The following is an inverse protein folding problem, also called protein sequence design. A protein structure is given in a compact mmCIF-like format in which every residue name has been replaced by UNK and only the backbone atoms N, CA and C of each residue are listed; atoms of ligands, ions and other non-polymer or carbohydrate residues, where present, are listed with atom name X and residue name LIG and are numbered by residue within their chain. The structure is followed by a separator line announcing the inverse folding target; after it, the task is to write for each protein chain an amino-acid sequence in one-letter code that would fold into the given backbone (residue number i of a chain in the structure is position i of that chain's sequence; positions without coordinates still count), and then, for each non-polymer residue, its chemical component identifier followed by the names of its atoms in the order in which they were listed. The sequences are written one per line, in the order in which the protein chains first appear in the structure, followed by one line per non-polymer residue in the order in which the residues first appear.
data_IF_385981998364
#
_entry.id   IF_385981998364
#
_cell.length_a   1.000
_cell.length_b   1.000
_cell.length_c   1.000
_cell.angle_alpha   90.00
_cell.angle_beta   90.00
_cell.angle_gamma   90.00
#
_symmetry.space_group_name_H-M   'P 1'
#
loop_
_entity.id
_entity.type
_entity.pdbx_description
1 polymer ?
#
# COMPACT_ATOMS: atom_id res chain seq x y z
N UNK A 1 22.44 12.69 0.65
CA UNK A 1 22.19 12.19 -0.45
C UNK A 1 20.79 13.33 -1.54
N UNK A 2 21.49 13.77 -2.12
CA UNK A 2 20.29 14.95 -3.08
C UNK A 2 19.65 13.90 -3.63
N UNK A 3 18.46 13.82 -3.96
CA UNK A 3 18.01 13.42 -5.09
C UNK A 3 17.47 14.14 -5.62
N UNK A 4 17.93 13.96 -6.97
CA UNK A 4 17.67 15.25 -8.23
C UNK A 4 16.29 15.21 -8.83
N UNK A 5 15.33 16.11 -8.37
CA UNK A 5 14.10 16.16 -8.41
C UNK A 5 14.12 16.25 -10.40
N UNK A 6 13.23 15.04 -10.58
CA UNK A 6 12.91 15.16 -12.40
C UNK A 6 12.09 15.80 -12.50
N UNK A 7 11.42 16.81 -12.70
CA UNK A 7 10.24 16.80 -13.62
C UNK A 7 9.96 16.17 -14.86
N UNK A 8 9.40 15.63 -15.37
CA UNK A 8 8.97 14.99 -16.54
C UNK A 8 8.40 16.02 -17.25
N UNK A 9 9.12 16.68 -18.18
CA UNK A 9 8.97 17.69 -19.02
C UNK A 9 8.06 17.07 -20.24
N UNK A 10 8.13 15.91 -20.18
CA UNK A 10 6.98 15.31 -21.64
C UNK A 10 5.56 14.83 -20.85
N UNK A 11 5.39 15.02 -19.37
CA UNK A 11 3.74 15.08 -19.01
C UNK A 11 2.86 15.73 -19.59
N UNK A 12 2.07 15.08 -19.54
CA UNK A 12 0.44 15.96 -20.04
C UNK A 12 -0.12 17.08 -19.33
N UNK A 13 0.61 17.41 -17.79
CA UNK A 13 0.12 17.97 -16.99
C UNK A 13 0.97 19.23 -16.76
N UNK A 14 1.92 19.60 -17.85
CA UNK A 14 2.58 20.44 -17.99
C UNK A 14 2.49 21.39 -19.28
N UNK A 15 1.47 22.58 -19.03
CA UNK A 15 1.55 23.56 -19.97
C UNK A 15 2.21 24.67 -20.67
N UNK A 16 2.25 25.18 -21.41
CA UNK A 16 3.11 26.33 -21.81
C UNK A 16 2.01 27.21 -21.96
N UNK A 17 0.99 27.53 -20.56
CA UNK A 17 -0.06 28.21 -20.74
C UNK A 17 -0.56 29.39 -19.52
N UNK A 18 -0.98 30.23 -19.75
CA UNK A 18 -0.88 31.20 -18.45
C UNK A 18 -2.23 30.98 -17.86
N UNK A 19 -3.16 30.03 -18.10
CA UNK A 19 -3.92 29.02 -17.32
C UNK A 19 -3.23 27.66 -16.52
N UNK A 20 -2.67 27.88 -15.47
CA UNK A 20 -2.35 26.86 -14.62
C UNK A 20 -1.77 27.66 -13.64
N UNK A 21 -1.15 26.75 -12.79
CA UNK A 21 -0.26 27.46 -11.26
C UNK A 21 1.26 27.39 -12.08
N UNK A 22 1.60 28.40 -11.60
CA UNK A 22 3.65 28.56 -11.92
C UNK A 22 4.61 27.95 -10.65
N UNK A 23 5.24 27.09 -11.11
CA UNK A 23 5.95 25.82 -10.61
C UNK A 23 6.95 27.50 -9.28
N UNK A 24 7.27 28.58 -9.86
CA UNK A 24 7.87 29.57 -8.85
C UNK A 24 7.18 30.88 -9.10
N UNK A 25 7.12 31.47 -7.69
CA UNK A 25 6.79 32.57 -7.23
C UNK A 25 7.34 33.82 -8.07
N UNK A 26 6.75 35.05 -7.71
CA UNK A 26 7.07 36.70 -8.32
C UNK A 26 8.87 36.71 -7.71
N UNK A 27 9.43 35.75 -6.74
CA UNK A 27 10.75 35.94 -6.02
C UNK A 27 11.51 34.75 -6.42
N UNK A 28 10.86 33.76 -7.34
CA UNK A 28 11.76 32.73 -7.85
C UNK A 28 11.59 31.99 -6.99
N UNK A 29 11.07 31.82 -6.08
CA UNK A 29 11.40 30.64 -4.79
C UNK A 29 9.73 29.66 -5.51
N UNK A 30 9.94 28.03 -5.01
CA UNK A 30 8.68 27.60 -5.27
C UNK A 30 7.34 28.00 -5.12
N UNK A 31 6.01 28.04 -5.72
CA UNK A 31 5.39 28.28 -5.34
C UNK A 31 4.84 28.00 -4.07
N UNK A 32 3.48 28.28 -3.55
CA UNK A 32 3.05 26.78 -2.53
C UNK A 32 2.72 25.58 -2.49
N UNK A 33 2.18 25.59 -3.61
CA UNK A 33 1.57 24.01 -4.03
C UNK A 33 2.53 23.19 -4.80
N UNK A 34 3.87 23.82 -5.03
CA UNK A 34 5.06 22.83 -5.42
C UNK A 34 5.57 22.70 -4.24
N UNK A 35 5.78 23.50 -3.27
CA UNK A 35 6.58 23.37 -1.67
C UNK A 35 5.70 22.47 -0.92
N UNK A 36 4.64 22.09 -1.02
CA UNK A 36 3.59 21.27 -0.69
C UNK A 36 3.84 19.85 -0.58
N UNK A 37 4.32 19.49 -2.04
CA UNK A 37 4.67 18.21 -2.96
C UNK A 37 6.29 18.27 -2.80
N UNK A 38 7.09 18.86 -2.94
CA UNK A 38 8.29 18.95 -2.30
C UNK A 38 8.47 18.92 -1.11
N UNK A 39 8.18 19.10 0.03
CA UNK A 39 8.25 18.64 1.24
C UNK A 39 7.63 17.26 1.51
N UNK A 40 6.51 16.99 1.31
CA UNK A 40 5.97 15.36 1.04
C UNK A 40 7.34 14.73 0.75
N UNK A 41 7.85 14.88 -0.67
CA UNK A 41 8.78 14.47 -1.08
C UNK A 41 9.72 14.21 -0.33
N UNK A 42 10.76 15.14 0.09
CA UNK A 42 11.68 14.87 1.11
C UNK A 42 11.60 14.42 1.85
N UNK A 43 10.43 14.93 2.61
CA UNK A 43 10.46 13.62 3.86
C UNK A 43 10.06 11.96 3.79
N UNK A 44 9.40 11.73 2.42
CA UNK A 44 9.48 10.17 2.45
C UNK A 44 10.68 9.43 2.11
N UNK A 45 11.55 10.52 1.29
CA UNK A 45 12.78 10.37 0.68
C UNK A 45 13.48 9.82 2.56
N UNK A 46 13.29 10.26 2.98
CA UNK A 46 14.47 10.76 4.59
C UNK A 46 14.02 9.76 5.05
N UNK A 47 12.64 9.55 5.42
CA UNK A 47 12.15 8.17 5.82
C UNK A 47 12.19 6.93 5.11
N UNK A 48 12.57 6.95 3.82
CA UNK A 48 13.22 5.60 3.10
C UNK A 48 14.34 5.12 3.44
N UNK A 49 15.54 6.30 3.69
CA UNK A 49 17.01 6.11 4.29
C UNK A 49 16.92 5.77 5.36
N UNK A 50 16.15 6.51 5.95
CA UNK A 50 15.90 5.92 7.68
C UNK A 50 15.74 4.45 7.96
N UNK A 51 14.48 3.92 7.39
CA UNK A 51 13.97 2.82 7.26
C UNK A 51 14.74 1.56 6.81
N UNK A 52 15.53 2.17 5.60
CA UNK A 52 16.50 1.26 4.96
C UNK A 52 17.68 1.13 5.83
N UNK A 53 18.55 1.86 6.27
CA UNK A 53 19.37 1.79 7.40
C UNK A 53 18.91 1.17 8.57
N UNK A 54 17.86 1.36 9.34
CA UNK A 54 17.06 0.69 10.31
C UNK A 54 17.24 -0.99 10.36
N UNK A 55 16.14 -0.99 9.21
CA UNK A 55 16.32 -2.29 8.41
C UNK A 55 17.69 -3.30 8.02
N UNK A 56 18.51 -2.84 7.88
CA UNK A 56 20.45 -3.18 7.65
C UNK A 56 20.86 -3.34 8.82
N UNK A 57 20.65 -2.80 9.86
CA UNK A 57 20.82 -2.59 11.42
C UNK A 57 20.08 -4.06 12.21
N UNK A 58 18.80 -4.19 12.08
CA UNK A 58 18.03 -5.50 12.61
C UNK A 58 18.68 -6.34 11.71
N UNK A 59 18.79 -6.26 10.38
CA UNK A 59 19.35 -7.61 9.77
C UNK A 59 20.58 -8.10 9.80
N UNK A 60 21.80 -6.95 10.42
CA UNK A 60 23.37 -7.54 11.01
C UNK A 60 23.35 -7.61 12.21
N UNK A 61 21.75 -7.53 13.46
CA UNK A 61 21.88 -7.97 14.28
C UNK A 61 20.98 -9.73 14.43
N UNK A 62 20.90 -10.18 13.59
CA UNK A 62 19.97 -11.41 13.27
C UNK A 62 18.88 -11.34 14.05
N UNK A 63 18.18 -10.18 13.75
CA UNK A 63 16.92 -9.98 14.40
C UNK A 63 15.34 -10.20 13.07
N UNK A 64 16.28 -9.93 12.00
CA UNK A 64 14.79 -10.26 10.67
C UNK A 64 15.53 -11.66 10.16
N UNK A 65 13.91 -11.99 10.42
CA UNK A 65 13.78 -13.77 10.27
C UNK A 65 12.54 -13.61 9.09
N UNK A 66 12.65 -14.82 8.44
CA UNK A 66 11.98 -15.47 7.62
C UNK A 66 10.51 -15.24 8.08
N UNK A 67 9.02 -14.85 7.66
CA UNK A 67 7.92 -14.79 8.26
C UNK A 67 6.84 -15.44 8.42
N UNK A 68 6.78 -16.69 8.49
CA UNK A 68 5.18 -17.74 8.15
C UNK A 68 4.06 -17.34 8.67
N UNK A 69 3.41 -16.66 7.26
CA UNK A 69 2.61 -16.50 7.56
C UNK A 69 1.70 -17.23 6.72
N UNK A 70 0.57 -17.75 8.10
CA UNK A 70 -0.88 -18.25 7.72
C UNK A 70 -2.04 -17.63 7.73
N UNK A 71 -2.46 -17.34 6.64
CA UNK A 71 -4.39 -16.48 6.53
C UNK A 71 -5.13 -17.40 6.03
N UNK A 72 -6.40 -17.62 6.92
CA UNK A 72 -7.55 -18.51 6.07
C UNK A 72 -8.39 -17.60 5.15
N UNK A 73 -8.28 -18.54 3.97
CA UNK A 73 -9.34 -18.16 2.96
C UNK A 73 -10.25 -19.08 2.69
N UNK A 74 -11.13 -18.57 1.60
CA UNK A 74 -12.36 -19.66 1.19
C UNK A 74 -11.90 -21.17 0.70
N UNK A 75 -10.62 -21.21 -0.02
CA UNK A 75 -10.08 -22.47 -0.31
C UNK A 75 -9.09 -23.20 0.80
N UNK A 76 -9.48 -22.74 1.90
CA UNK A 76 -8.20 -23.29 3.00
C UNK A 76 -7.52 -22.25 3.78
N UNK A 77 -6.58 -22.76 4.48
CA UNK A 77 -5.14 -22.09 4.86
C UNK A 77 -4.37 -21.76 3.71
N UNK A 78 -3.87 -20.46 3.63
CA UNK A 78 -3.43 -20.48 2.73
C UNK A 78 -1.53 -19.70 3.31
N UNK A 79 -0.71 -20.60 3.01
CA UNK A 79 0.91 -19.36 2.91
C UNK A 79 1.39 -18.60 2.05
N UNK A 80 1.42 -17.51 3.15
CA UNK A 80 2.41 -16.19 2.52
C UNK A 80 4.08 -16.73 2.70
N UNK A 81 4.27 -16.81 1.58
CA UNK A 81 6.34 -16.61 1.52
C UNK A 81 6.77 -15.41 1.50
N UNK A 82 8.38 -15.15 1.57
CA UNK A 82 9.12 -14.32 0.82
C UNK A 82 8.85 -13.12 1.86
N UNK A 83 8.33 -12.59 2.64
CA UNK A 83 8.37 -11.89 3.63
C UNK A 83 8.86 -12.29 4.72
N UNK A 84 9.41 -11.42 5.38
CA UNK A 84 10.65 -11.17 6.74
C UNK A 84 9.92 -10.07 7.60
N UNK A 85 10.59 -10.64 9.21
CA UNK A 85 9.16 -9.99 10.03
C UNK A 85 10.32 -9.70 10.94
N UNK A 86 10.26 -9.25 12.02
CA UNK A 86 10.93 -8.39 13.53
C UNK A 86 10.39 -9.86 14.32
N UNK A 87 11.66 -10.55 14.87
CA UNK A 87 11.43 -11.73 15.84
C UNK A 87 11.57 -11.27 17.16
N UNK A 88 10.48 -10.93 17.86
CA UNK A 88 10.57 -10.27 19.22
C UNK A 88 11.80 -10.86 20.53
N UNK A 89 11.62 -12.31 20.26
CA UNK A 89 12.66 -13.04 21.01
C UNK A 89 13.96 -12.91 20.81
N UNK A 90 14.31 -13.15 19.53
CA UNK A 90 15.55 -12.72 19.25
C UNK A 90 16.52 -10.82 19.48
N UNK A 91 15.56 -9.87 19.03
CA UNK A 91 15.18 -8.88 19.75
C UNK A 91 15.71 -8.61 21.10
N UNK A 92 14.47 -9.25 22.08
CA UNK A 92 14.83 -9.04 23.35
C UNK A 92 16.19 -9.98 23.71
N UNK A 93 16.36 -10.69 23.28
CA UNK A 93 17.57 -11.55 23.45
C UNK A 93 19.17 -11.13 23.19
N UNK A 94 19.46 -10.16 22.49
CA UNK A 94 20.43 -8.89 21.83
C UNK A 94 21.67 -9.07 23.45
N UNK A 95 22.61 -9.31 23.08
CA UNK A 95 23.09 -8.98 24.42
C UNK A 95 23.81 -7.32 24.37
N UNK A 96 24.34 -6.72 25.65
CA UNK A 96 24.71 -5.14 26.03
C UNK A 96 25.14 -4.55 24.85
N UNK A 97 25.69 -5.20 24.12
CA UNK A 97 27.26 -4.28 23.44
C UNK A 97 26.26 -4.30 21.98
N UNK A 98 25.49 -5.19 21.74
CA UNK A 98 24.86 -5.49 20.26
C UNK A 98 23.58 -4.35 20.62
N UNK A 99 22.52 -4.16 21.91
CA UNK A 99 21.42 -3.17 22.36
C UNK A 99 21.97 -1.79 22.76
N UNK A 100 23.86 -1.81 22.93
CA UNK A 100 24.04 -0.55 23.30
C UNK A 100 24.84 0.23 21.67
N UNK A 101 24.91 -0.79 20.36
CA UNK A 101 25.03 -0.03 19.39
C UNK A 101 23.75 0.36 18.51
N UNK A 102 22.30 -0.63 18.65
CA UNK A 102 21.49 -0.30 18.51
C UNK A 102 20.66 1.16 18.99
N UNK A 103 20.93 1.15 20.21
CA UNK A 103 20.22 2.61 20.81
C UNK A 103 20.32 3.42 20.35
N UNK A 104 21.28 3.74 20.17
CA UNK A 104 21.84 5.05 19.52
C UNK A 104 21.03 5.75 18.66
N UNK A 105 20.01 4.62 17.65
CA UNK A 105 19.31 4.76 16.22
C UNK A 105 17.78 4.76 16.78
N UNK A 106 16.66 4.85 16.34
CA UNK A 106 15.25 4.33 16.28
C UNK A 106 15.11 3.43 16.08
N UNK A 107 16.18 2.36 15.95
CA UNK A 107 15.91 0.69 15.18
C UNK A 107 14.69 0.49 15.94
N UNK A 108 14.68 0.55 17.75
CA UNK A 108 13.80 -0.33 18.12
C UNK A 108 12.55 0.15 17.94
N UNK A 109 12.30 1.91 17.95
CA UNK A 109 10.87 2.60 17.26
C UNK A 109 10.22 1.30 16.14
N UNK A 110 11.15 1.53 15.18
CA UNK A 110 10.30 0.55 13.70
C UNK A 110 10.11 -0.97 14.24
N UNK A 111 11.09 -1.19 14.77
CA UNK A 111 11.08 -2.90 15.06
C UNK A 111 9.40 -3.08 15.81
N UNK A 112 9.42 -2.15 16.90
CA UNK A 112 8.54 -2.72 17.48
C UNK A 112 6.81 -2.42 16.97
N UNK A 113 6.48 -0.78 16.02
CA UNK A 113 5.82 -0.23 15.05
C UNK A 113 5.83 -1.33 14.29
N UNK A 114 6.59 -2.40 13.87
CA UNK A 114 6.48 -3.79 12.89
C UNK A 114 5.79 -4.85 13.79
N UNK A 115 6.23 -5.43 14.78
CA UNK A 115 5.37 -6.10 15.82
C UNK A 115 3.95 -5.88 15.48
N UNK A 116 3.92 -4.63 16.23
CA UNK A 116 2.48 -4.34 16.50
C UNK A 116 1.41 -4.62 15.13
N UNK A 117 1.91 -3.98 14.16
CA UNK A 117 1.46 -3.70 12.75
C UNK A 117 1.30 -5.41 12.28
N UNK A 118 2.07 -6.16 12.74
CA UNK A 118 2.08 -7.69 11.82
C UNK A 118 0.56 -8.72 13.02
N UNK A 119 0.15 -8.31 14.26
CA UNK A 119 -1.13 -8.70 15.09
C UNK A 119 -2.35 -8.12 13.99
N UNK A 120 -2.24 -6.97 13.01
CA UNK A 120 -3.05 -6.91 11.89
C UNK A 120 -3.56 -7.90 11.07
N UNK A 121 -2.54 -8.73 11.09
CA UNK A 121 -2.72 -9.79 9.44
C UNK A 121 -4.13 -10.33 9.40
N UNK A 122 -4.37 -11.05 10.97
CA UNK A 122 -5.53 -11.44 10.46
C UNK A 122 -7.12 -11.13 10.12
N UNK A 123 -6.66 -9.84 10.22
CA UNK A 123 -7.97 -8.72 10.47
C UNK A 123 -7.78 -8.14 8.58
N UNK A 124 -6.74 -8.10 8.19
CA UNK A 124 -6.13 -7.41 6.97
C UNK A 124 -6.72 -9.02 6.05
N UNK A 125 -6.64 -10.36 6.57
CA UNK A 125 -7.12 -11.18 5.81
C UNK A 125 -8.80 -11.14 5.39
N UNK A 126 -9.45 -11.14 7.01
CA UNK A 126 -10.62 -11.36 6.67
C UNK A 126 -11.68 -10.35 5.74
N UNK A 127 -10.78 -8.82 5.95
CA UNK A 127 -11.30 -7.97 5.07
C UNK A 127 -11.42 -8.08 3.50
N UNK A 128 -10.23 -8.79 3.02
CA UNK A 128 -9.77 -9.31 1.80
C UNK A 128 -10.71 -10.12 1.58
N UNK A 129 -10.84 -11.11 2.49
CA UNK A 129 -12.34 -11.74 2.09
C UNK A 129 -13.64 -11.62 1.71
N UNK A 130 -13.62 -10.73 2.65
CA UNK A 130 -15.23 -9.34 2.43
C UNK A 130 -15.17 -8.49 1.28
N UNK A 131 -13.62 -8.27 0.65
CA UNK A 131 -13.93 -7.48 -0.28
C UNK A 131 -13.84 -8.58 -1.67
N UNK A 132 -13.43 -9.82 -1.31
CA UNK A 132 -13.30 -10.95 -2.70
C UNK A 132 -14.97 -11.58 -2.93
N UNK A 133 -15.64 -11.49 -2.07
CA UNK A 133 -17.18 -12.24 -1.63
C UNK A 133 -17.71 -11.01 -1.96
N UNK A 134 -17.50 -9.46 -2.04
CA UNK A 134 -18.21 -8.58 -2.54
C UNK A 134 -18.12 -7.84 -4.31
N UNK A 135 -16.93 -8.40 -4.73
CA UNK A 135 -16.91 -7.99 -5.74
C UNK A 135 -17.04 -9.71 -6.99
N UNK A 136 -17.02 -10.63 -6.46
CA UNK A 136 -17.91 -11.94 -6.91
C UNK A 136 -19.59 -11.96 -6.95
N UNK A 137 -20.22 -11.14 -5.94
CA UNK A 137 -21.41 -10.91 -5.88
C UNK A 137 -21.80 -10.20 -6.88
N UNK A 138 -21.14 -8.84 -7.26
CA UNK A 138 -21.28 -7.84 -8.34
C UNK A 138 -20.91 -8.37 -9.97
N UNK A 139 -20.18 -9.20 -9.84
CA UNK A 139 -19.67 -10.14 -11.49
C UNK A 139 -20.94 -10.68 -11.68
N UNK A 140 -21.45 -11.50 -10.42
CA UNK A 140 -22.64 -12.55 -10.83
C UNK A 140 -23.81 -11.78 -10.94
N UNK A 141 -24.22 -10.93 -10.29
CA UNK A 141 -25.46 -10.03 -11.02
C UNK A 141 -24.94 -9.57 -12.67
N UNK A 142 -23.70 -9.01 -12.78
CA UNK A 142 -23.07 -8.38 -13.93
C UNK A 142 -23.66 -9.68 -15.38
N UNK A 143 -23.20 -10.76 -14.98
CA UNK A 143 -23.19 -12.15 -15.49
C UNK A 143 -25.22 -12.41 -15.79
N UNK A 144 -25.79 -12.22 -14.75
CA UNK A 144 -27.49 -12.31 -14.84
C UNK A 144 -27.74 -10.96 -15.89
N UNK A 145 -28.08 -11.87 -17.00
CA UNK A 145 -28.75 -10.76 -18.34
C UNK A 145 -30.05 -10.56 -17.66
N UNK A 146 -30.06 -9.21 -17.74
CA UNK A 146 -31.24 -8.73 -17.21
C UNK A 146 -32.58 -8.97 -17.77
N UNK A 147 -33.67 -9.77 -17.03
CA UNK A 147 -34.74 -9.99 -17.31
C UNK A 147 -35.64 -8.84 -18.26
N UNK A 148 -35.44 -7.68 -17.99
CA UNK A 148 -35.40 -6.39 -18.81
C UNK A 148 -34.49 -6.12 -19.69
N UNK A 149 -34.37 -5.67 -20.53
CA UNK A 149 -33.39 -4.65 -20.86
C UNK A 149 -34.66 -3.94 -22.40
N UNK A 150 -34.51 -2.76 -21.49
CA UNK A 150 -35.43 -1.61 -22.51
C UNK A 150 -34.23 -1.79 -23.77
N UNK A 151 -35.12 -1.78 -24.81
CA UNK A 151 -34.52 -1.28 -26.30
C UNK A 151 -34.71 0.49 -26.35
N UNK A 152 -34.11 1.03 -27.16
CA UNK A 152 -34.34 2.41 -27.31
C UNK A 152 -35.73 3.19 -27.87
N UNK A 153 -36.24 1.64 -28.68
CA UNK A 153 -37.45 2.21 -29.14
C UNK A 153 -38.36 1.83 -28.03
N UNK A 154 -38.43 1.37 -26.63
CA UNK A 154 -39.67 0.76 -25.66
C UNK A 154 -40.24 0.33 -26.36
N UNK A 155 -39.74 -0.54 -26.58
CA UNK A 155 -40.62 -2.20 -26.91
C UNK A 155 -40.03 -3.02 -26.00
N UNK A 156 -41.16 -3.63 -25.26
CA UNK A 156 -40.35 -4.69 -24.39
C UNK A 156 -40.48 -6.09 -25.40
N UNK A 157 -39.20 -6.48 -25.37
CA UNK A 157 -39.63 -8.28 -26.04
C UNK A 157 -39.24 -9.23 -24.51
N UNK A 158 -40.39 -10.06 -24.54
CA UNK A 158 -40.47 -10.50 -23.29
C UNK A 158 -40.47 -12.10 -24.00
N UNK A 159 -39.09 -12.85 -23.69
CA UNK A 159 -39.07 -14.49 -23.84
C UNK A 159 -39.35 -15.08 -23.13
N UNK A 160 -40.99 -15.73 -23.24
CA UNK A 160 -41.81 -16.68 -22.70
C UNK A 160 -41.41 -18.43 -22.57
N UNK A 161 -40.40 -18.73 -23.10
CA UNK A 161 -39.69 -19.60 -23.07
C UNK A 161 -39.04 -20.13 -22.03
N UNK A 162 -38.55 -19.06 -21.02
CA UNK A 162 -38.21 -19.26 -19.18
C UNK A 162 -39.63 -19.35 -18.32
N UNK A 163 -40.84 -19.12 -18.90
CA UNK A 163 -42.23 -19.49 -17.66
C UNK A 163 -42.46 -20.67 -18.32
N UNK A 164 -41.92 -21.70 -17.49
CA UNK A 164 -42.64 -23.33 -17.34
C UNK A 164 -44.07 -23.48 -17.29
N UNK A 165 -44.40 -24.26 -18.19
CA UNK A 165 -46.09 -25.11 -18.54
C UNK A 165 -46.05 -24.93 -16.95
#
# INVERSE_FOLDING_TARGET
MHLPHCVDVAGALLVKSTEGETFFDESGELSASVRQVWTFLHETAKSEAILTNTCGQLHAAGVVEPWPILIQGENGTQQITGLHGVNELTLNALDDAAFGQLRRTSVFDVAYAQLLSMANLSTLGELAQTRAQAEAAERAKAEIKPMITLPEDNTIDWDWSKIGR
#
